data_IF_130869365112
#
_entry.id   IF_130869365112
#
_cell.length_a   1.000
_cell.length_b   1.000
_cell.length_c   1.000
_cell.angle_alpha   90.00
_cell.angle_beta   90.00
_cell.angle_gamma   90.00
#
_symmetry.space_group_name_H-M   'P 1'
#
loop_
_entity.id
_entity.type
_entity.pdbx_description
1 polymer ?
#
# COMPACT_ATOMS: atom_id res chain seq x y z
N UNK A 1 -26.60 22.96 -6.85
CA UNK A 1 -27.87 21.82 -6.46
C UNK A 1 -28.97 21.03 -7.76
N UNK A 2 -28.20 21.55 -8.88
CA UNK A 2 -29.04 21.16 -9.87
C UNK A 2 -28.90 19.44 -10.36
N UNK A 3 -27.34 18.86 -9.96
CA UNK A 3 -26.73 17.64 -9.90
C UNK A 3 -27.46 16.21 -9.82
N UNK A 4 -28.95 16.53 -9.00
CA UNK A 4 -30.15 15.34 -8.42
C UNK A 4 -31.45 15.82 -8.52
N UNK A 5 -31.52 17.48 -9.27
CA UNK A 5 -32.96 17.25 -9.47
C UNK A 5 -34.09 16.15 -10.42
N UNK A 6 -34.44 15.92 -10.16
CA UNK A 6 -35.05 14.92 -10.92
C UNK A 6 -34.99 13.69 -10.34
N UNK A 7 -33.92 13.26 -9.84
CA UNK A 7 -33.70 12.37 -9.04
C UNK A 7 -34.61 11.38 -8.34
N UNK A 8 -34.57 9.89 -8.36
CA UNK A 8 -35.19 9.37 -7.32
C UNK A 8 -33.78 8.44 -6.26
N UNK A 9 -34.37 8.17 -5.08
CA UNK A 9 -33.13 8.15 -3.86
C UNK A 9 -33.49 6.64 -3.47
N UNK A 10 -32.41 5.65 -3.09
CA UNK A 10 -32.59 4.50 -1.84
C UNK A 10 -31.91 5.38 -1.03
N UNK A 11 -32.57 4.86 0.37
CA UNK A 11 -31.82 5.79 1.68
C UNK A 11 -31.71 4.69 2.24
N UNK A 12 -30.42 4.64 2.66
CA UNK A 12 -30.30 3.68 4.11
C UNK A 12 -29.42 4.80 5.53
N UNK A 13 -30.67 4.28 6.35
CA UNK A 13 -30.61 4.52 7.73
C UNK A 13 -29.77 3.78 8.18
N UNK A 14 -28.51 4.43 8.43
CA UNK A 14 -27.56 3.47 9.52
C UNK A 14 -27.67 3.71 11.22
N UNK A 15 -28.29 2.57 12.01
CA UNK A 15 -28.68 3.57 13.19
C UNK A 15 -27.78 2.81 14.33
N UNK A 16 -27.67 3.45 15.91
CA UNK A 16 -26.82 2.73 16.45
C UNK A 16 -27.37 1.16 17.29
N UNK A 17 -26.64 0.79 17.93
CA UNK A 17 -27.29 -0.52 18.83
C UNK A 17 -27.91 -0.59 19.69
N UNK A 18 -28.48 0.65 20.25
CA UNK A 18 -29.67 0.99 21.06
C UNK A 18 -31.14 1.14 20.43
N UNK A 19 -31.94 0.29 21.05
CA UNK A 19 -33.50 0.44 20.98
C UNK A 19 -34.27 2.28 20.79
N UNK A 20 -33.62 2.72 21.44
CA UNK A 20 -34.16 4.75 20.78
C UNK A 20 -33.87 4.61 19.69
N UNK A 21 -32.51 4.52 19.02
CA UNK A 21 -32.03 4.65 17.53
C UNK A 21 -32.50 3.89 16.60
N UNK A 22 -32.80 2.40 16.91
CA UNK A 22 -33.73 1.85 16.14
C UNK A 22 -35.39 2.33 15.88
N UNK A 23 -35.74 2.90 17.14
CA UNK A 23 -37.36 3.49 16.55
C UNK A 23 -37.23 4.52 16.13
N UNK A 24 -36.15 5.73 16.01
CA UNK A 24 -35.74 6.58 15.33
C UNK A 24 -35.85 6.34 13.99
N UNK A 25 -34.89 5.18 13.72
CA UNK A 25 -35.39 4.80 12.18
C UNK A 25 -36.41 4.68 11.82
N UNK A 26 -37.09 4.07 12.52
CA UNK A 26 -38.40 3.26 11.71
C UNK A 26 -39.03 4.73 11.28
N UNK A 27 -39.27 5.70 12.70
CA UNK A 27 -39.99 7.17 12.72
C UNK A 27 -39.88 7.50 11.19
N UNK A 28 -38.43 8.15 11.13
CA UNK A 28 -37.70 8.65 9.93
C UNK A 28 -38.00 7.63 8.90
N UNK A 29 -37.95 6.70 8.55
CA UNK A 29 -38.74 5.78 7.47
C UNK A 29 -39.85 6.14 7.21
N UNK A 30 -40.73 5.67 7.99
CA UNK A 30 -42.21 6.31 7.81
C UNK A 30 -42.10 7.61 7.09
N UNK A 31 -41.77 8.55 7.74
CA UNK A 31 -41.77 9.85 7.22
C UNK A 31 -41.59 10.37 5.96
N UNK A 32 -40.27 9.92 5.89
CA UNK A 32 -39.74 9.85 4.31
C UNK A 32 -40.64 9.18 3.62
N UNK A 33 -41.01 7.92 3.39
CA UNK A 33 -41.67 7.38 2.45
C UNK A 33 -43.25 8.43 2.14
N UNK A 34 -43.74 8.75 3.68
CA UNK A 34 -44.89 9.29 3.02
C UNK A 34 -44.36 11.11 2.69
N UNK A 35 -43.80 11.57 3.06
CA UNK A 35 -43.44 12.84 2.45
C UNK A 35 -42.97 13.21 1.35
N UNK A 36 -42.11 12.01 0.77
CA UNK A 36 -41.28 12.11 -0.67
C UNK A 36 -41.56 10.57 -1.58
N UNK A 37 -42.98 10.30 -1.09
CA UNK A 37 -43.17 9.43 -2.53
C UNK A 37 -42.93 9.19 -3.89
N UNK A 38 -42.52 10.39 -4.22
CA UNK A 38 -42.28 10.19 -5.49
C UNK A 38 -40.15 10.34 -6.09
N UNK A 39 -39.70 10.49 -4.70
CA UNK A 39 -38.55 11.09 -4.93
C UNK A 39 -37.98 9.54 -4.10
N UNK A 40 -38.27 8.70 -2.87
CA UNK A 40 -37.85 7.69 -2.26
C UNK A 40 -38.54 6.56 -2.58
N UNK A 41 -37.46 5.56 -3.51
CA UNK A 41 -38.14 4.40 -4.05
C UNK A 41 -37.67 3.13 -2.88
N UNK A 42 -36.96 3.13 -2.17
CA UNK A 42 -36.58 2.26 -0.86
C UNK A 42 -36.43 3.13 0.45
N UNK A 43 -36.60 2.67 1.40
CA UNK A 43 -35.39 2.90 2.95
C UNK A 43 -35.57 1.94 3.44
N UNK A 44 -34.12 1.61 3.71
CA UNK A 44 -33.75 0.56 4.93
C UNK A 44 -32.85 0.61 5.55
N UNK A 45 -33.16 0.15 6.75
CA UNK A 45 -32.61 0.41 8.48
C UNK A 45 -31.75 -0.49 8.62
N UNK A 46 -30.22 -0.18 9.13
CA UNK A 46 -29.19 -0.93 9.28
C UNK A 46 -28.40 -0.72 10.74
N UNK A 47 -29.30 -1.57 11.48
CA UNK A 47 -28.52 -1.24 13.01
C UNK A 47 -27.09 -1.59 13.22
N UNK A 48 -25.94 -1.12 13.45
CA UNK A 48 -24.79 -1.29 13.48
C UNK A 48 -24.09 -1.83 14.82
N UNK A 49 -24.30 -3.15 14.86
CA UNK A 49 -24.47 -4.14 15.96
C UNK A 49 -22.62 -2.98 16.67
N UNK A 50 -22.78 -3.03 17.88
CA UNK A 50 -21.45 -2.20 18.73
C UNK A 50 -21.61 -1.01 18.91
N UNK A 51 -22.37 -0.19 17.75
CA UNK A 51 -22.06 1.26 17.46
C UNK A 51 -22.64 2.12 18.93
N UNK A 52 -22.03 2.30 19.78
CA UNK A 52 -22.91 2.75 21.05
C UNK A 52 -22.04 3.61 21.84
N UNK A 53 -22.75 4.45 23.03
CA UNK A 53 -21.67 5.94 23.72
C UNK A 53 -21.26 5.44 25.21
N UNK A 54 -21.73 4.04 25.86
CA UNK A 54 -21.83 3.66 26.65
C UNK A 54 -20.66 2.93 26.91
N UNK A 55 -20.27 2.59 26.01
CA UNK A 55 -18.83 1.74 25.95
C UNK A 55 -17.70 2.30 25.21
N UNK A 56 -16.50 2.77 26.21
CA UNK A 56 -15.46 2.88 24.51
C UNK A 56 -15.09 1.97 23.64
N UNK A 57 -15.02 0.89 24.76
CA UNK A 57 -14.24 -0.67 23.72
C UNK A 57 -14.97 -1.15 22.68
N UNK A 58 -16.07 -1.40 23.04
CA UNK A 58 -17.26 -2.22 22.06
C UNK A 58 -17.46 -0.83 20.87
N UNK A 59 -17.77 0.61 21.00
CA UNK A 59 -17.36 1.48 20.05
C UNK A 59 -16.28 0.73 18.85
N UNK A 60 -15.18 0.95 19.65
CA UNK A 60 -14.07 1.12 19.04
C UNK A 60 -13.50 -0.22 18.02
N UNK A 61 -13.79 -1.10 19.09
CA UNK A 61 -13.60 -2.62 18.86
C UNK A 61 -14.38 -3.41 17.61
N UNK A 62 -15.46 -2.70 17.55
CA UNK A 62 -16.57 -3.79 17.10
C UNK A 62 -17.77 -2.36 16.26
N UNK A 63 -18.07 -1.83 16.85
CA UNK A 63 -18.99 -0.53 16.46
C UNK A 63 -19.19 0.16 15.23
N UNK A 64 -17.50 0.05 15.37
CA UNK A 64 -16.39 1.35 14.12
C UNK A 64 -16.62 0.49 13.25
N UNK A 65 -16.09 -0.61 13.44
CA UNK A 65 -15.49 -1.50 11.74
C UNK A 65 -16.91 -2.13 11.37
N UNK A 66 -17.63 -2.19 12.28
CA UNK A 66 -19.18 -2.58 11.47
C UNK A 66 -19.63 -1.50 10.44
N UNK A 67 -19.91 -0.36 10.96
CA UNK A 67 -19.99 0.77 10.50
C UNK A 67 -18.98 0.98 8.96
N UNK A 68 -17.92 1.01 8.84
CA UNK A 68 -17.27 0.92 7.92
C UNK A 68 -17.41 -0.06 7.18
N UNK A 69 -17.64 -0.91 7.68
CA UNK A 69 -18.55 -2.41 6.44
C UNK A 69 -19.47 -2.38 6.03
N UNK A 70 -21.15 -1.66 6.77
CA UNK A 70 -21.89 -0.94 6.34
C UNK A 70 -21.62 0.01 5.39
N UNK A 71 -21.10 1.06 5.22
CA UNK A 71 -20.85 2.12 4.67
C UNK A 71 -20.20 1.31 2.89
N UNK A 72 -19.34 1.13 3.20
CA UNK A 72 -18.26 0.19 2.22
C UNK A 72 -19.54 -0.70 1.19
N UNK A 73 -20.21 -2.07 2.13
CA UNK A 73 -21.29 -2.33 1.35
C UNK A 73 -22.25 -1.90 0.79
N UNK A 74 -22.79 -1.01 1.05
CA UNK A 74 -23.60 0.08 0.20
C UNK A 74 -23.04 0.68 -0.52
N UNK A 75 -21.79 1.50 -0.26
CA UNK A 75 -21.23 1.84 -2.00
C UNK A 75 -20.56 1.17 -2.63
N UNK A 76 -20.26 -0.50 -2.85
CA UNK A 76 -20.21 -1.26 -3.64
C UNK A 76 -21.34 -1.38 -4.62
N UNK A 77 -22.71 -1.13 -4.34
CA UNK A 77 -23.86 -1.58 -4.73
C UNK A 77 -24.23 -0.01 -5.22
N UNK A 78 -23.98 1.15 -5.48
CA UNK A 78 -24.52 2.25 -5.99
C UNK A 78 -23.33 3.06 -6.51
N UNK A 79 -23.00 3.18 -7.71
CA UNK A 79 -21.73 4.49 -8.12
C UNK A 79 -22.19 6.21 -7.83
N UNK A 80 -23.39 5.67 -7.29
CA UNK A 80 -23.47 7.60 -7.05
C UNK A 80 -23.93 7.52 -5.72
N UNK A 81 -23.38 6.76 -4.55
CA UNK A 81 -23.53 6.83 -2.83
C UNK A 81 -23.02 8.70 -2.67
N UNK A 82 -24.03 8.95 -1.95
CA UNK A 82 -24.07 10.09 -1.13
C UNK A 82 -23.95 9.45 0.46
N UNK A 83 -23.41 10.59 1.55
CA UNK A 83 -23.12 10.23 2.61
C UNK A 83 -23.66 11.68 3.51
N UNK A 84 -24.76 11.60 4.29
CA UNK A 84 -25.55 12.53 4.85
C UNK A 84 -24.71 12.85 6.24
N UNK A 85 -23.95 13.63 7.18
CA UNK A 85 -23.58 13.23 8.13
C UNK A 85 -23.83 14.30 9.51
N UNK A 86 -25.08 15.41 9.30
CA UNK A 86 -25.89 16.18 9.82
C UNK A 86 -26.61 15.76 11.00
N UNK A 87 -26.87 14.13 11.30
CA UNK A 87 -27.02 13.55 12.09
C UNK A 87 -26.02 12.53 12.46
N UNK A 88 -26.79 11.71 13.90
CA UNK A 88 -25.65 10.89 14.90
C UNK A 88 -24.84 11.54 15.68
N UNK A 89 -23.79 10.85 16.15
CA UNK A 89 -23.19 11.05 17.14
C UNK A 89 -21.61 11.58 16.86
N UNK A 90 -21.73 13.18 17.13
CA UNK A 90 -20.14 13.38 17.05
C UNK A 90 -19.13 13.01 17.04
N UNK A 91 -18.60 11.69 17.95
CA UNK A 91 -17.88 10.89 17.49
C UNK A 91 -17.67 9.87 16.25
N UNK A 92 -18.50 9.86 14.81
CA UNK A 92 -18.71 9.30 14.71
C UNK A 92 -18.07 9.86 12.90
N UNK A 93 -18.48 11.32 13.10
CA UNK A 93 -18.57 12.44 11.68
C UNK A 93 -16.88 12.02 11.38
N UNK A 94 -15.75 12.47 12.28
CA UNK A 94 -14.33 12.42 11.76
C UNK A 94 -13.75 11.37 10.82
N UNK A 95 -14.73 10.16 11.44
CA UNK A 95 -14.46 8.84 10.50
C UNK A 95 -14.72 8.98 9.31
N UNK A 96 -16.79 9.61 9.32
CA UNK A 96 -16.81 9.26 8.10
C UNK A 96 -16.42 9.93 6.72
N UNK A 97 -16.10 11.08 7.61
CA UNK A 97 -14.95 12.16 7.07
C UNK A 97 -13.94 11.23 6.24
N UNK A 98 -12.84 11.11 7.02
CA UNK A 98 -11.75 9.78 6.52
C UNK A 98 -12.74 8.68 5.48
N UNK A 99 -12.99 7.96 5.72
CA UNK A 99 -13.93 6.74 4.91
C UNK A 99 -14.20 7.68 3.80
N UNK A 100 -15.00 8.08 3.68
CA UNK A 100 -15.75 9.25 2.57
C UNK A 100 -14.62 9.44 1.85
N UNK A 101 -13.57 10.21 2.03
CA UNK A 101 -12.57 11.25 1.17
C UNK A 101 -11.94 9.51 0.62
N UNK A 102 -11.60 8.62 0.68
CA UNK A 102 -10.85 7.01 0.99
C UNK A 102 -12.29 6.75 -0.27
N UNK A 103 -12.98 5.97 -0.31
CA UNK A 103 -14.46 5.73 -0.65
C UNK A 103 -14.44 6.86 -2.28
N UNK A 104 -13.97 7.89 -1.88
CA UNK A 104 -14.68 9.13 -2.81
C UNK A 104 -16.14 9.34 -2.76
N UNK A 105 -16.71 8.93 -1.67
CA UNK A 105 -18.50 9.56 -1.42
C UNK A 105 -18.56 11.21 -0.66
N UNK A 106 -19.08 11.71 -2.13
CA UNK A 106 -19.62 13.19 -1.48
C UNK A 106 -20.46 13.01 -0.38
N UNK A 107 -19.59 14.30 1.00
CA UNK A 107 -20.76 14.05 2.38
C UNK A 107 -21.48 15.48 1.73
N UNK A 108 -22.49 15.13 2.65
CA UNK A 108 -23.55 16.22 3.03
C UNK A 108 -23.83 16.79 4.53
N UNK A 109 -24.02 18.04 4.80
CA UNK A 109 -24.08 18.35 6.07
C UNK A 109 -25.01 19.79 5.89
N UNK A 110 -26.04 19.58 6.76
CA UNK A 110 -26.90 21.08 7.03
C UNK A 110 -26.48 21.47 8.32
N UNK A 111 -26.49 22.78 7.91
CA UNK A 111 -25.73 23.67 8.43
C UNK A 111 -26.75 23.86 10.15
N UNK A 112 -26.72 23.99 11.81
CA UNK A 112 -27.33 24.36 12.88
C UNK A 112 -28.39 25.33 12.40
N UNK A 113 -29.21 25.04 12.67
CA UNK A 113 -30.44 25.93 12.45
C UNK A 113 -30.84 26.80 11.56
N UNK A 114 -29.95 25.90 10.46
CA UNK A 114 -30.60 26.77 8.69
C UNK A 114 -31.13 25.82 7.54
N UNK A 115 -31.08 26.01 6.68
CA UNK A 115 -31.53 25.57 5.41
C UNK A 115 -30.37 25.11 4.53
N UNK A 116 -29.44 25.56 5.07
CA UNK A 116 -28.23 25.60 4.41
C UNK A 116 -27.34 23.99 4.30
N UNK A 117 -27.71 23.92 2.82
CA UNK A 117 -27.05 22.51 2.97
C UNK A 117 -25.34 22.50 2.29
N UNK A 118 -24.53 22.17 2.75
CA UNK A 118 -22.76 22.37 2.48
C UNK A 118 -22.77 20.78 2.19
N UNK A 119 -21.54 21.06 0.91
CA UNK A 119 -21.69 19.96 0.24
C UNK A 119 -19.84 19.98 0.77
N UNK A 120 -19.52 18.65 1.18
CA UNK A 120 -17.79 18.85 1.69
C UNK A 120 -17.63 17.55 -0.05
N UNK A 121 -17.33 17.59 -0.58
CA UNK A 121 -16.60 16.77 -1.63
C UNK A 121 -15.24 16.14 -1.77
N UNK A 122 -14.55 15.14 -2.23
CA UNK A 122 -13.40 14.69 -2.01
C UNK A 122 -12.46 16.06 -2.08
N UNK A 123 -11.69 16.21 -1.39
CA UNK A 123 -10.75 16.99 -0.88
C UNK A 123 -8.89 16.68 -1.56
N UNK A 124 -8.07 17.24 -2.25
CA UNK A 124 -6.61 16.94 -2.64
C UNK A 124 -5.89 16.30 -1.36
N UNK A 125 -6.12 15.80 -0.50
CA UNK A 125 -5.56 15.51 0.45
C UNK A 125 -5.55 13.20 0.06
N UNK A 126 -3.94 12.92 0.47
CA UNK A 126 -3.71 11.51 0.17
C UNK A 126 -3.05 11.21 1.70
N UNK A 127 -2.93 9.92 1.55
CA UNK A 127 -1.96 9.56 2.46
C UNK A 127 -0.46 10.05 2.31
N UNK A 128 0.27 9.79 3.27
CA UNK A 128 2.20 9.51 2.94
C UNK A 128 2.01 8.24 2.64
N UNK A 129 2.76 8.16 1.57
CA UNK A 129 2.82 6.44 1.01
C UNK A 129 4.04 6.31 1.21
N UNK A 130 5.13 6.92 1.47
CA UNK A 130 6.44 6.91 2.06
C UNK A 130 6.16 5.71 3.67
N UNK A 131 5.17 6.15 4.34
CA UNK A 131 4.41 5.65 5.28
C UNK A 131 4.14 4.36 5.25
N UNK A 132 2.93 4.28 4.10
CA UNK A 132 2.40 2.95 4.22
C UNK A 132 2.74 2.39 3.50
N UNK A 133 3.44 2.03 2.51
CA UNK A 133 4.41 1.63 1.53
C UNK A 133 5.53 0.48 2.76
N UNK A 134 5.57 0.81 3.63
CA UNK A 134 7.10 0.67 4.87
C UNK A 134 6.31 -0.09 5.69
N UNK A 135 4.61 -0.41 6.20
CA UNK A 135 4.00 -1.30 6.85
C UNK A 135 3.04 -2.06 6.62
N UNK A 136 2.72 -1.35 5.29
CA UNK A 136 1.45 -2.12 4.12
C UNK A 136 1.39 -3.56 4.63
N UNK A 137 2.71 -4.05 4.83
CA UNK A 137 2.58 -6.20 4.70
C UNK A 137 2.25 -6.52 6.10
N UNK A 138 2.77 -5.55 7.27
CA UNK A 138 2.80 -5.91 8.08
C UNK A 138 1.04 -5.41 8.97
N UNK A 139 0.25 -4.30 8.80
CA UNK A 139 -0.82 -4.09 8.89
C UNK A 139 -1.69 -4.68 8.25
N UNK A 140 -1.64 -5.15 6.98
CA UNK A 140 -2.40 -6.50 6.28
C UNK A 140 -2.15 -7.83 6.81
N UNK A 141 -1.37 -8.12 7.88
CA UNK A 141 -1.25 -9.73 7.98
C UNK A 141 -0.80 -9.75 9.44
N UNK A 142 -1.45 -10.04 10.37
CA UNK A 142 -1.95 -10.24 11.90
C UNK A 142 -0.76 -10.83 12.17
N UNK A 143 -0.39 -12.38 11.66
CA UNK A 143 0.92 -12.98 11.86
C UNK A 143 1.80 -12.86 11.69
N UNK A 144 2.67 -11.32 10.31
CA UNK A 144 3.63 -10.56 10.49
C UNK A 144 3.90 -10.09 11.31
N UNK A 145 2.42 -9.53 11.69
CA UNK A 145 2.22 -8.34 13.19
C UNK A 145 2.91 -8.71 14.35
N UNK A 146 2.16 -9.92 14.40
CA UNK A 146 2.49 -10.30 16.23
C UNK A 146 3.77 -11.22 16.24
N UNK A 147 4.70 -11.83 15.17
CA UNK A 147 5.93 -11.76 15.21
C UNK A 147 7.12 -10.46 15.07
N UNK A 148 6.56 -9.44 14.74
CA UNK A 148 7.29 -8.44 14.40
C UNK A 148 8.05 -7.63 15.84
N UNK A 149 9.34 -7.17 15.57
CA UNK A 149 10.02 -7.08 16.91
C UNK A 149 9.56 -5.70 17.12
N UNK A 150 9.51 -5.50 19.02
CA UNK A 150 9.51 -4.56 19.16
C UNK A 150 9.48 -2.87 19.20
N UNK A 151 10.39 -2.77 18.62
CA UNK A 151 11.01 -1.42 18.16
C UNK A 151 10.22 -1.09 16.67
N UNK A 152 9.73 -1.91 15.93
CA UNK A 152 8.63 -1.80 14.99
C UNK A 152 7.23 -1.59 15.18
N UNK A 153 6.91 -2.45 16.01
CA UNK A 153 5.39 -2.04 17.05
C UNK A 153 5.17 -0.96 17.63
N UNK A 154 5.97 -0.56 18.58
CA UNK A 154 6.28 1.22 18.62
C UNK A 154 6.07 2.22 17.92
N UNK A 155 6.76 1.88 16.88
CA UNK A 155 6.61 2.91 15.50
C UNK A 155 4.95 2.56 14.50
N UNK A 156 4.37 1.63 14.83
CA UNK A 156 3.13 1.35 14.72
C UNK A 156 2.08 1.96 15.29
N UNK A 157 2.85 2.15 16.86
CA UNK A 157 2.01 2.72 17.92
C UNK A 157 2.02 4.12 17.79
N UNK A 158 3.05 4.70 17.73
CA UNK A 158 3.54 6.05 17.55
C UNK A 158 2.64 7.03 16.38
N UNK A 159 2.55 6.25 15.71
CA UNK A 159 1.81 6.71 14.03
C UNK A 159 0.05 6.51 14.43
N UNK A 160 -0.07 5.67 15.39
CA UNK A 160 -1.44 5.40 15.63
C UNK A 160 -2.35 4.50 14.95
N UNK A 161 -1.12 3.48 14.10
CA UNK A 161 -1.72 2.21 12.84
C UNK A 161 -2.41 0.80 14.15
N UNK A 162 -1.87 1.34 14.97
CA UNK A 162 -2.23 0.04 16.16
C UNK A 162 -2.70 0.63 17.28
N UNK A 163 -3.42 -0.09 17.86
CA UNK A 163 -4.08 -0.15 19.02
C UNK A 163 -2.74 0.03 20.33
N UNK A 164 -2.74 0.53 21.19
CA UNK A 164 -1.97 0.98 22.44
C UNK A 164 -2.11 0.10 23.46
N UNK A 165 -2.78 -0.70 23.48
CA UNK A 165 -3.18 -1.97 24.43
C UNK A 165 -2.49 -3.48 24.19
N UNK A 166 -2.72 -3.17 22.88
CA UNK A 166 -2.29 -4.81 22.18
C UNK A 166 -1.83 -4.05 20.54
N UNK A 167 -2.07 -5.52 20.01
CA UNK A 167 -1.01 -5.49 18.37
C UNK A 167 -2.07 -5.44 17.41
N UNK A 168 -3.63 -5.20 17.59
CA UNK A 168 -4.88 -5.06 16.48
C UNK A 168 -4.69 -3.50 16.37
N UNK A 169 -5.40 -3.63 14.89
CA UNK A 169 -5.39 -2.58 13.93
C UNK A 169 -6.49 -1.47 14.73
N UNK A 170 -5.83 0.29 15.06
CA UNK A 170 -6.47 0.84 14.95
C UNK A 170 -7.68 0.96 14.26
N UNK A 171 -8.52 2.07 14.18
CA UNK A 171 -9.12 3.06 13.10
C UNK A 171 -8.58 3.14 12.35
N UNK A 172 -7.05 4.10 12.18
CA UNK A 172 -6.88 4.57 11.16
C UNK A 172 -5.95 3.32 10.52
N UNK A 173 -5.57 2.84 11.02
CA UNK A 173 -5.01 1.02 10.49
C UNK A 173 -5.36 0.48 10.04
N UNK A 174 -6.62 0.43 10.18
CA UNK A 174 -7.97 -0.61 9.29
C UNK A 174 -8.00 -0.13 7.99
N UNK A 175 -8.64 1.33 8.11
CA UNK A 175 -8.48 2.43 6.88
C UNK A 175 -7.77 1.97 5.98
N UNK A 176 -6.57 2.56 6.53
CA UNK A 176 -5.35 2.26 5.79
C UNK A 176 -5.14 1.04 5.12
N UNK A 177 -5.33 -0.44 6.00
CA UNK A 177 -5.40 -1.56 5.18
C UNK A 177 -5.95 -1.93 4.17
N UNK A 178 -7.66 -1.48 4.39
CA UNK A 178 -8.38 -1.78 3.47
C UNK A 178 -8.43 -0.46 2.25
N UNK A 179 -7.56 0.22 1.70
CA UNK A 179 -7.51 1.29 1.05
C UNK A 179 -6.11 0.90 -0.04
N UNK A 180 -4.91 0.40 1.03
CA UNK A 180 -4.18 -0.18 0.53
C UNK A 180 -4.30 -1.45 -0.62
N UNK A 181 -5.53 -2.74 -0.53
CA UNK A 181 -6.21 -3.59 -0.80
C UNK A 181 -6.62 -3.09 -2.39
N UNK A 182 -7.58 -2.01 -2.39
CA UNK A 182 -7.89 -0.96 -3.37
C UNK A 182 -7.35 -0.88 -4.28
N UNK A 183 -5.76 -0.09 -3.85
CA UNK A 183 -4.96 0.54 -4.65
C UNK A 183 -4.23 -1.03 -5.63
N UNK A 184 -4.13 -0.43 -7.06
CA UNK A 184 -3.54 -0.98 -7.95
C UNK A 184 -2.51 -0.90 -7.26
N UNK A 185 -1.40 -1.93 -7.88
CA UNK A 185 0.14 -1.91 -7.57
C UNK A 185 1.06 -0.83 -8.33
N UNK A 186 0.41 0.35 -9.39
CA UNK A 186 1.01 1.43 -9.57
C UNK A 186 1.33 2.22 -8.40
N UNK A 187 0.46 2.45 -7.54
CA UNK A 187 0.37 3.31 -6.53
C UNK A 187 1.83 3.01 -5.09
N UNK A 188 1.85 1.62 -5.05
CA UNK A 188 2.33 0.90 -4.41
C UNK A 188 4.44 1.00 -4.73
N UNK A 189 4.45 1.62 -6.15
CA UNK A 189 5.39 1.69 -6.87
C UNK A 189 6.57 2.92 -6.96
N UNK A 190 5.64 3.89 -6.77
CA UNK A 190 6.01 5.20 -6.99
C UNK A 190 7.36 5.34 -6.46
N UNK A 191 7.83 5.07 -4.90
CA UNK A 191 9.28 4.90 -4.14
C UNK A 191 10.36 3.74 -5.00
N UNK A 192 9.59 2.59 -5.31
CA UNK A 192 10.39 1.44 -6.19
C UNK A 192 10.69 1.76 -7.42
N UNK A 193 10.16 2.53 -8.50
CA UNK A 193 10.41 3.71 -9.60
C UNK A 193 11.61 4.57 -9.03
N UNK A 194 11.35 5.08 -7.95
CA UNK A 194 12.02 6.50 -7.73
C UNK A 194 13.70 6.02 -7.24
N UNK A 195 13.89 5.00 -7.12
CA UNK A 195 14.31 3.75 -6.18
C UNK A 195 15.44 3.12 -7.98
N UNK A 196 14.86 2.74 -8.53
CA UNK A 196 15.72 2.14 -9.72
C UNK A 196 15.92 3.52 -10.88
N UNK A 197 15.34 4.65 -10.87
CA UNK A 197 16.27 5.82 -11.71
C UNK A 197 17.48 6.37 -10.81
N UNK A 198 16.93 6.21 -9.03
CA UNK A 198 18.82 6.36 -8.67
C UNK A 198 19.62 5.31 -8.93
N UNK A 199 19.14 4.20 -8.91
CA UNK A 199 19.77 3.10 -8.93
C UNK A 199 20.82 3.67 -10.61
N UNK A 200 19.66 3.66 -11.80
CA UNK A 200 20.33 4.04 -13.02
C UNK A 200 20.90 5.23 -13.02
N UNK A 201 20.84 6.01 -12.33
CA UNK A 201 22.14 6.90 -11.98
C UNK A 201 22.87 6.75 -11.81
N UNK A 202 22.84 6.11 -10.87
CA UNK A 202 24.63 5.50 -9.87
C UNK A 202 25.45 4.31 -11.03
N UNK A 203 24.76 3.59 -11.11
CA UNK A 203 25.07 2.51 -12.45
C UNK A 203 25.55 3.00 -14.02
N UNK A 204 25.00 4.09 -14.21
CA UNK A 204 25.59 5.02 -15.23
C UNK A 204 26.71 5.61 -14.90
N UNK A 205 26.93 6.29 -13.55
CA UNK A 205 28.04 6.72 -13.90
C UNK A 205 29.16 5.83 -13.59
N UNK A 206 29.48 4.57 -13.04
CA UNK A 206 30.28 3.65 -12.72
C UNK A 206 30.47 2.69 -14.21
N UNK A 207 29.63 2.80 -15.06
CA UNK A 207 29.34 1.85 -16.44
C UNK A 207 29.20 2.71 -17.53
N UNK A 208 29.15 3.98 -17.84
CA UNK A 208 28.46 4.52 -18.86
C UNK A 208 27.34 4.66 -19.35
N UNK A 209 26.59 5.79 -19.65
CA UNK A 209 24.85 6.23 -19.52
C UNK A 209 24.80 5.48 -20.52
N UNK A 210 24.87 4.81 -21.48
CA UNK A 210 25.15 4.45 -22.68
C UNK A 210 24.68 3.05 -22.64
N UNK A 211 25.26 2.45 -21.68
CA UNK A 211 25.33 0.75 -21.49
C UNK A 211 23.83 0.57 -20.69
N UNK A 212 23.57 1.57 -19.79
CA UNK A 212 22.70 1.41 -18.68
C UNK A 212 21.15 1.59 -18.92
N UNK A 213 20.18 0.95 -18.91
CA UNK A 213 18.98 1.14 -19.74
C UNK A 213 17.63 0.81 -18.62
N UNK A 214 16.98 1.58 -18.26
CA UNK A 214 15.68 1.44 -17.08
C UNK A 214 14.92 0.92 -17.77
N UNK A 215 13.93 0.10 -16.92
CA UNK A 215 12.98 -0.35 -17.88
C UNK A 215 12.37 -1.56 -18.97
N UNK A 216 13.94 -2.18 -19.35
CA UNK A 216 14.22 -3.09 -20.43
C UNK A 216 13.54 -3.73 -21.16
N UNK A 217 12.94 -3.79 -22.09
CA UNK A 217 11.49 -5.01 -22.69
C UNK A 217 12.44 -5.49 -23.70
N UNK A 218 12.93 -6.89 -23.55
CA UNK A 218 13.58 -7.90 -24.65
C UNK A 218 12.60 -7.81 -25.69
N UNK A 219 10.68 -8.05 -24.95
CA UNK A 219 9.92 -8.66 -26.28
C UNK A 219 8.35 -8.05 -25.29
N UNK A 220 8.16 -7.07 -26.28
CA UNK A 220 6.89 -6.72 -25.73
C UNK A 220 5.92 -7.22 -25.41
N UNK A 221 5.61 -6.93 -24.36
CA UNK A 221 4.35 -7.68 -23.75
C UNK A 221 4.68 -8.91 -22.86
N UNK A 222 6.35 -8.98 -22.49
CA UNK A 222 6.79 -10.06 -21.24
C UNK A 222 7.13 -9.32 -20.01
N UNK A 223 7.09 -7.92 -20.21
CA UNK A 223 7.65 -7.07 -18.59
C UNK A 223 8.84 -7.05 -19.28
N UNK A 224 9.57 -6.10 -18.20
CA UNK A 224 10.36 -5.00 -18.35
C UNK A 224 11.64 -5.89 -17.01
N UNK A 225 12.53 -5.66 -17.46
CA UNK A 225 14.07 -5.62 -16.34
C UNK A 225 14.10 -4.46 -15.96
N UNK A 226 14.22 -4.41 -15.13
CA UNK A 226 14.41 -3.04 -13.76
C UNK A 226 15.49 -2.22 -14.76
N UNK A 227 17.10 -2.92 -14.33
CA UNK A 227 17.55 -2.55 -15.32
C UNK A 227 18.63 -3.42 -15.96
N UNK A 228 18.76 -3.14 -16.80
CA UNK A 228 19.99 -3.46 -17.58
C UNK A 228 20.92 -2.93 -17.59
N UNK A 229 22.71 -3.58 -17.97
CA UNK A 229 23.68 -3.25 -18.25
C UNK A 229 24.05 -3.75 -19.15
N UNK A 230 25.32 -3.48 -20.00
CA UNK A 230 26.17 -3.83 -21.18
C UNK A 230 27.67 -4.10 -20.34
N UNK A 231 28.20 -5.04 -19.55
CA UNK A 231 29.02 -5.07 -19.01
C UNK A 231 30.25 -4.83 -20.31
N UNK A 232 30.45 -6.27 -20.76
CA UNK A 232 31.43 -6.17 -21.87
C UNK A 232 30.90 -6.90 -23.35
N UNK A 233 31.86 -6.94 -24.13
CA UNK A 233 31.51 -6.83 -25.66
C UNK A 233 30.08 -7.38 -25.69
N UNK A 234 30.18 -8.94 -25.66
CA UNK A 234 29.09 -9.65 -25.66
C UNK A 234 28.07 -10.38 -24.03
N UNK A 235 28.15 -9.35 -23.24
CA UNK A 235 28.16 -9.86 -22.17
C UNK A 235 27.26 -8.50 -21.13
N UNK A 236 25.92 -8.94 -20.76
CA UNK A 236 25.05 -8.35 -19.77
C UNK A 236 24.82 -8.28 -18.42
N UNK A 237 24.59 -7.66 -17.45
CA UNK A 237 24.01 -7.79 -16.26
C UNK A 237 22.79 -7.47 -16.11
N UNK A 238 21.84 -8.60 -15.56
CA UNK A 238 20.36 -8.11 -15.46
C UNK A 238 20.08 -7.80 -13.93
N UNK A 239 19.39 -6.65 -13.74
CA UNK A 239 19.02 -5.85 -12.47
C UNK A 239 18.04 -6.22 -11.92
N UNK A 240 17.20 -7.01 -10.89
CA UNK A 240 15.98 -6.59 -10.51
C UNK A 240 15.88 -6.15 -9.21
N UNK A 241 15.34 -4.90 -9.19
CA UNK A 241 14.94 -4.01 -7.76
C UNK A 241 13.79 -4.39 -6.72
N UNK A 242 13.94 -4.56 -5.81
CA UNK A 242 12.04 -4.96 -4.49
C UNK A 242 12.71 -4.72 -3.40
N UNK A 243 11.71 -4.09 -2.61
CA UNK A 243 11.87 -3.95 -1.21
C UNK A 243 12.48 -5.11 -0.38
N UNK A 244 13.17 -5.15 0.90
CA UNK A 244 14.18 -6.18 1.31
C UNK A 244 12.65 -7.12 1.81
N UNK A 245 11.60 -6.26 2.31
CA UNK A 245 10.57 -7.42 3.09
C UNK A 245 9.87 -8.31 2.30
N UNK A 246 10.63 -8.25 0.64
CA UNK A 246 9.70 -9.11 -0.32
C UNK A 246 10.75 -10.54 0.17
N UNK A 247 11.32 -10.47 0.31
CA UNK A 247 12.52 -11.62 0.97
C UNK A 247 12.39 -12.56 1.88
N UNK A 248 11.43 -12.17 2.31
CA UNK A 248 10.97 -13.14 3.74
C UNK A 248 9.35 -14.12 3.20
N UNK A 249 9.25 -13.98 1.87
CA UNK A 249 8.12 -15.41 1.14
C UNK A 249 8.44 -15.67 0.55
N UNK A 250 9.00 -16.69 0.54
CA UNK A 250 9.38 -18.53 -0.57
C UNK A 250 8.41 -17.92 -1.81
N UNK A 251 7.46 -18.15 -1.66
CA UNK A 251 6.45 -18.18 -2.85
C UNK A 251 6.41 -17.02 -3.78
N UNK A 252 6.42 -15.56 -3.15
CA UNK A 252 6.63 -14.75 -3.78
C UNK A 252 8.12 -14.70 -4.67
N UNK A 253 8.81 -15.21 -4.15
CA UNK A 253 10.81 -15.27 -4.67
C UNK A 253 10.65 -16.36 -5.77
N UNK A 254 9.63 -17.30 -5.55
CA UNK A 254 9.56 -18.17 -6.72
C UNK A 254 8.48 -17.61 -8.12
N UNK A 255 7.72 -16.99 -7.86
CA UNK A 255 6.83 -16.31 -8.69
C UNK A 255 7.70 -14.70 -9.61
N UNK A 256 9.03 -14.40 -8.86
CA UNK A 256 9.96 -13.23 -9.30
C UNK A 256 10.86 -14.24 -10.13
N UNK A 257 11.70 -15.38 -9.73
CA UNK A 257 12.03 -16.39 -10.95
C UNK A 257 11.44 -16.64 -12.35
N UNK A 258 10.09 -17.30 -11.60
CA UNK A 258 9.48 -17.58 -13.09
C UNK A 258 9.32 -16.30 -13.85
N UNK A 259 9.26 -15.20 -13.71
CA UNK A 259 8.74 -14.32 -14.29
C UNK A 259 9.91 -13.65 -14.65
N UNK A 260 10.89 -13.49 -14.21
CA UNK A 260 12.09 -12.67 -14.72
C UNK A 260 13.43 -13.92 -15.73
N UNK A 261 13.36 -15.52 -15.10
CA UNK A 261 13.60 -16.61 -16.12
C UNK A 261 12.82 -15.85 -17.66
N UNK A 262 11.43 -15.82 -17.90
CA UNK A 262 10.93 -15.41 -18.97
C UNK A 262 11.39 -14.24 -19.28
N UNK A 263 11.52 -13.23 -19.21
CA UNK A 263 11.87 -11.89 -19.50
C UNK A 263 13.51 -11.93 -19.86
N UNK A 264 14.62 -12.50 -19.32
CA UNK A 264 15.91 -12.96 -19.57
C UNK A 264 16.26 -13.96 -20.74
N UNK A 265 15.57 -15.16 -20.41
CA UNK A 265 15.85 -16.53 -21.29
C UNK A 265 16.00 -15.92 -22.87
N UNK A 266 14.75 -14.82 -23.51
CA UNK A 266 15.47 -14.41 -24.94
C UNK A 266 16.50 -13.48 -25.07
N UNK A 267 17.23 -12.77 -24.34
CA UNK A 267 18.13 -12.19 -24.19
C UNK A 267 19.67 -12.93 -24.47
N UNK A 268 19.62 -14.06 -24.06
CA UNK A 268 20.75 -15.33 -23.96
C UNK A 268 21.09 -16.23 -25.43
N UNK A 269 21.95 -15.81 -25.88
CA UNK A 269 22.47 -16.25 -27.34
C UNK A 269 23.88 -16.08 -27.81
N UNK A 270 24.30 -16.45 -28.93
CA UNK A 270 25.20 -16.27 -29.20
C UNK A 270 26.43 -15.31 -29.19
N UNK A 271 25.29 -14.26 -29.48
CA UNK A 271 26.13 -12.77 -29.60
C UNK A 271 25.93 -11.77 -28.32
N UNK A 272 24.84 -12.74 -27.12
CA UNK A 272 24.69 -12.10 -25.78
C UNK A 272 24.62 -13.12 -24.87
N UNK A 273 25.63 -12.91 -23.92
CA UNK A 273 25.57 -13.86 -22.68
C UNK A 273 25.38 -13.09 -21.22
N UNK A 274 24.66 -13.54 -20.37
CA UNK A 274 24.59 -13.31 -18.82
C UNK A 274 25.70 -13.27 -17.93
N UNK A 275 27.03 -12.53 -17.77
CA UNK A 275 27.36 -12.38 -16.82
C UNK A 275 27.46 -12.51 -15.44
N UNK A 276 26.13 -11.41 -14.88
CA UNK A 276 25.51 -11.83 -13.24
C UNK A 276 23.75 -11.34 -13.54
N UNK A 277 23.19 -11.68 -12.70
CA UNK A 277 22.19 -11.28 -12.52
C UNK A 277 21.85 -10.95 -10.72
N UNK A 278 21.32 -9.46 -10.49
CA UNK A 278 21.47 -8.53 -9.32
C UNK A 278 20.06 -9.03 -8.91
N UNK A 279 19.88 -9.26 -7.52
CA UNK A 279 19.05 -9.01 -6.79
C UNK A 279 18.71 -7.82 -6.09
N UNK A 280 18.82 -6.44 -6.11
CA UNK A 280 18.85 -5.47 -5.12
C UNK A 280 17.59 -5.17 -4.26
N UNK A 281 18.19 -5.63 -2.95
CA UNK A 281 16.71 -4.92 -2.21
C UNK A 281 17.32 -3.63 -1.41
N UNK A 282 15.87 -2.95 -1.15
CA UNK A 282 16.23 -1.70 -0.58
C UNK A 282 15.74 -1.97 0.54
N UNK A 283 16.10 -1.13 1.53
CA UNK A 283 15.16 -0.47 2.81
C UNK A 283 15.30 0.75 3.38
N UNK A 284 14.62 1.38 4.48
CA UNK A 284 15.05 2.49 5.27
C UNK A 284 15.33 2.07 6.68
N UNK A 285 16.23 2.77 6.89
CA UNK A 285 16.77 2.99 8.25
C UNK A 285 16.12 3.63 9.46
N UNK A 286 15.91 2.81 10.57
CA UNK A 286 15.85 4.05 12.02
C UNK A 286 17.28 3.52 12.80
N UNK A 287 17.86 2.33 12.80
CA UNK A 287 18.89 2.10 13.61
C UNK A 287 19.87 1.06 13.24
N UNK A 288 21.13 1.36 13.84
CA UNK A 288 22.42 0.67 12.88
C UNK A 288 21.92 -1.25 13.21
N UNK A 289 21.34 -1.80 12.84
CA UNK A 289 21.15 -3.40 12.54
C UNK A 289 21.78 -3.40 11.14
N UNK A 290 23.13 -3.23 11.37
CA UNK A 290 23.67 -4.25 10.07
C UNK A 290 23.13 -5.68 9.84
N UNK A 291 22.25 -5.78 8.47
CA UNK A 291 22.35 -6.89 7.73
C UNK A 291 23.48 -7.25 7.17
N UNK A 292 24.64 -6.80 7.73
CA UNK A 292 25.92 -6.96 7.11
C UNK A 292 25.80 -8.60 6.38
N UNK A 293 25.12 -9.23 7.36
CA UNK A 293 24.49 -10.84 7.14
C UNK A 293 23.77 -10.97 7.13
N UNK A 294 22.88 -12.21 5.86
CA UNK A 294 21.43 -13.14 5.88
C UNK A 294 22.10 -14.20 6.70
N UNK A 295 20.77 -14.53 7.63
CA UNK A 295 20.92 -15.76 8.40
C UNK A 295 21.11 -16.83 7.56
N UNK A 296 21.48 -17.85 7.71
CA UNK A 296 21.96 -19.38 7.17
C UNK A 296 20.82 -20.27 6.22
N UNK A 297 19.66 -19.48 6.63
CA UNK A 297 18.21 -20.32 6.24
C UNK A 297 17.66 -19.57 4.87
N UNK A 298 18.40 -18.16 5.05
CA UNK A 298 18.12 -17.27 3.87
C UNK A 298 19.01 -17.65 3.26
N UNK A 299 20.36 -17.57 2.77
CA UNK A 299 21.41 -18.07 2.20
C UNK A 299 20.89 -18.98 1.80
N UNK A 300 20.46 -20.22 2.30
CA UNK A 300 20.55 -21.62 1.83
C UNK A 300 19.29 -21.20 0.92
N UNK A 301 18.04 -20.93 0.89
CA UNK A 301 17.38 -20.96 0.20
C UNK A 301 17.66 -20.00 -1.33
N UNK A 302 18.73 -18.77 -0.80
CA UNK A 302 18.82 -17.95 -2.34
C UNK A 302 20.08 -18.80 -3.21
N UNK A 303 20.87 -19.72 -2.32
CA UNK A 303 21.85 -20.72 -3.20
C UNK A 303 20.81 -22.11 -4.00
N UNK A 304 19.68 -22.10 -3.06
CA UNK A 304 18.63 -23.08 -3.84
C UNK A 304 17.44 -22.51 -5.20
N UNK A 305 17.95 -20.93 -4.86
CA UNK A 305 17.02 -19.95 -6.04
C UNK A 305 18.14 -19.78 -7.36
N UNK A 306 19.64 -19.52 -6.89
CA UNK A 306 20.51 -20.00 -8.06
C UNK A 306 20.35 -20.67 -8.61
N UNK A 307 20.48 -22.17 -8.23
CA UNK A 307 20.73 -23.22 -9.00
C UNK A 307 19.76 -23.31 -9.51
N UNK A 308 18.39 -23.03 -9.39
CA UNK A 308 16.89 -23.04 -10.33
C UNK A 308 16.96 -22.17 -11.33
N UNK A 309 18.01 -20.80 -11.07
CA UNK A 309 17.58 -20.05 -12.29
C UNK A 309 19.20 -20.59 -13.30
N UNK A 310 19.89 -21.31 -12.79
CA UNK A 310 21.18 -21.72 -14.04
C UNK A 310 20.16 -22.71 -14.64
N UNK A 311 19.20 -23.76 -14.37
CA UNK A 311 18.59 -24.84 -14.85
C UNK A 311 17.31 -24.23 -15.93
N UNK A 312 17.12 -22.87 -15.66
CA UNK A 312 15.65 -22.48 -16.09
C UNK A 312 16.70 -21.77 -17.71
N UNK A 313 17.83 -21.39 -17.40
CA UNK A 313 18.49 -20.73 -18.16
C UNK A 313 19.41 -21.10 -18.91
N UNK A 314 19.55 -22.47 -19.18
CA UNK A 314 20.75 -23.29 -19.02
C UNK A 314 21.86 -22.94 -19.34
N UNK A 315 22.02 -22.86 -18.60
CA UNK A 315 23.57 -21.59 -18.42
C UNK A 315 24.22 -21.83 -16.49
N UNK A 316 25.50 -21.91 -16.49
CA UNK A 316 26.13 -22.32 -15.14
C UNK A 316 27.11 -21.20 -14.92
N UNK A 317 27.24 -20.19 -15.71
CA UNK A 317 28.70 -19.33 -16.07
C UNK A 317 28.11 -18.47 -15.21
N UNK A 318 27.49 -17.56 -14.91
CA UNK A 318 26.54 -16.46 -14.73
C UNK A 318 27.23 -16.30 -12.99
N UNK A 319 27.41 -15.17 -12.17
CA UNK A 319 26.88 -14.86 -10.84
C UNK A 319 25.38 -14.43 -10.69
N UNK A 320 25.03 -15.39 -9.65
CA UNK A 320 23.78 -14.15 -9.11
C UNK A 320 24.19 -13.66 -7.69
N UNK A 321 24.42 -12.07 -7.66
CA UNK A 321 23.89 -11.54 -6.69
C UNK A 321 22.84 -11.11 -5.94
N UNK A 322 22.72 -10.97 -4.54
CA UNK A 322 21.50 -10.20 -3.99
C UNK A 322 22.75 -8.99 -3.21
N UNK A 323 22.17 -8.02 -3.65
CA UNK A 323 22.92 -6.24 -3.24
C UNK A 323 21.74 -6.00 -2.23
N UNK A 324 21.97 -5.21 -1.09
CA UNK A 324 21.36 -4.28 -0.65
C UNK A 324 21.66 -2.88 -0.14
N UNK A 325 20.78 -1.75 -0.74
CA UNK A 325 20.34 -0.53 -0.81
C UNK A 325 20.07 -0.15 0.64
N UNK A 326 20.92 0.83 1.10
CA UNK A 326 20.22 0.92 2.47
C UNK A 326 19.78 2.72 2.39
N UNK A 327 18.68 2.80 2.39
CA UNK A 327 17.83 4.61 2.38
C UNK A 327 18.24 5.44 3.84
N UNK A 328 19.61 6.24 3.96
CA UNK A 328 19.32 6.68 5.33
C UNK A 328 18.72 8.03 5.16
N UNK A 329 18.11 7.68 6.36
CA UNK A 329 17.19 9.16 6.62
C UNK A 329 18.09 10.02 6.71
N UNK A 330 17.99 11.04 6.39
CA UNK A 330 18.84 12.39 7.20
C UNK A 330 18.59 12.79 8.27
N UNK A 331 19.25 13.20 9.40
CA UNK A 331 19.04 13.58 10.81
C UNK A 331 18.42 14.83 10.79
N UNK A 332 18.04 15.54 9.74
CA UNK A 332 17.74 17.23 9.17
C UNK A 332 16.65 16.99 8.17
N UNK A 333 15.83 16.95 7.96
CA UNK A 333 15.04 18.32 8.57
C UNK A 333 13.55 18.18 8.69
N UNK A 334 12.92 19.22 9.63
CA UNK A 334 11.41 19.48 9.04
C UNK A 334 10.96 19.62 7.48
N UNK A 335 11.58 18.90 6.72
CA UNK A 335 11.12 18.88 5.44
C UNK A 335 10.57 17.57 5.37
N UNK A 336 8.58 18.19 5.38
CA UNK A 336 7.89 17.32 4.89
C UNK A 336 7.66 16.10 3.95
N UNK A 337 8.86 15.78 3.19
CA UNK A 337 8.60 14.81 1.73
C UNK A 337 9.93 14.07 1.67
N UNK A 338 9.98 12.78 2.00
CA UNK A 338 11.32 11.99 1.72
C UNK A 338 11.67 11.83 0.37
N UNK A 339 10.73 11.96 -0.43
CA UNK A 339 10.81 12.05 -1.96
C UNK A 339 11.84 13.14 -2.21
N UNK A 340 11.68 14.23 -1.41
CA UNK A 340 12.59 15.38 -2.13
C UNK A 340 13.98 14.96 -1.66
N UNK A 341 13.89 14.99 -0.94
CA UNK A 341 15.21 14.75 0.11
C UNK A 341 16.41 13.61 -0.75
N UNK A 342 15.62 12.69 -0.97
CA UNK A 342 16.05 11.35 -1.56
C UNK A 342 16.42 11.79 -2.60
N UNK A 343 15.45 12.54 -3.75
CA UNK A 343 15.81 12.86 -5.06
C UNK A 343 16.91 13.51 -4.90
N UNK A 344 17.51 14.22 -3.65
CA UNK A 344 18.05 15.42 -3.93
C UNK A 344 19.67 14.94 -3.87
N UNK A 345 19.73 13.46 -3.10
CA UNK A 345 20.86 12.82 -2.32
C UNK A 345 21.45 12.01 -4.08
N UNK A 346 22.63 11.68 -3.71
CA UNK A 346 23.25 10.98 -4.48
C UNK A 346 23.95 9.88 -4.17
N UNK A 347 23.34 8.35 -4.20
CA UNK A 347 24.22 7.43 -3.92
C UNK A 347 25.54 7.72 -3.96
N UNK A 348 26.07 6.76 -2.86
CA UNK A 348 27.51 7.39 -2.54
C UNK A 348 28.31 5.81 -2.86
N UNK A 349 29.62 6.32 -3.28
CA UNK A 349 30.06 5.03 -3.32
C UNK A 349 30.24 3.75 -1.78
N UNK A 350 29.68 2.37 -2.31
CA UNK A 350 29.81 2.03 -1.19
C UNK A 350 28.16 1.98 -0.44
N UNK A 351 26.92 2.20 -0.87
CA UNK A 351 25.84 2.41 -0.43
C UNK A 351 25.08 1.24 -0.87
N UNK A 352 25.64 1.08 -1.94
CA UNK A 352 24.89 -1.02 -2.50
C UNK A 352 25.89 -1.73 -2.26
N UNK A 353 25.64 -2.55 -1.08
CA UNK A 353 26.40 -3.71 -0.05
C UNK A 353 25.67 -4.97 -0.82
N UNK A 354 26.98 -5.99 -1.23
CA UNK A 354 26.49 -7.33 -1.57
C UNK A 354 26.28 -7.98 -0.26
N UNK A 355 25.05 -8.67 -0.13
CA UNK A 355 24.59 -9.61 0.68
C UNK A 355 24.83 -10.99 0.48
N UNK A 356 24.87 -11.47 -0.64
CA UNK A 356 24.89 -13.05 -1.28
C UNK A 356 25.39 -12.93 -2.81
N UNK A 357 26.32 -13.80 -2.77
CA UNK A 357 27.15 -14.24 -4.02
C UNK A 357 26.88 -15.88 -4.09
N UNK A 358 26.40 -16.63 -5.46
CA UNK A 358 26.48 -17.75 -5.78
C UNK A 358 26.88 -17.67 -7.49
N UNK A 359 28.18 -18.74 -7.42
CA UNK A 359 28.38 -18.78 -8.74
C UNK A 359 27.90 -19.80 -9.03
#
# INVERSE_FOLDING_TARGET
MDKYVGKTFEVYLLTTDTPLSGIAGKLISDTLKKSFPEKIVNVDIRTIKGLQVTDSQTFSDQGFFNLIDEVHSINNESTNTVLNISGGYKAVIPVLTLLAQLEEIIIYYIYEDSTELIEIGNLPINFDWGIIEKYVEIIKNNNKRNKADENLIQELRDLKLIKSENRDLSIVGELISRYAEKMSPYTAIIFGYLIEYKLVEYYAKLYGGEKVLHSYEPVKGLGDIDIFIKDKANTFIAVEIKPFNRLLSKNYMQTIRENYSKRIKPLINSENQISEIWLILYSYSKEKTDTKELHKSTKMMLSEYTEALKQDFGDDTFTFRVKHFFIHKNKLSSEKHIYQTFMKSSIKDNAVSDLFSSK
#
